data_IF_693455912241
#
_entry.id   IF_693455912241
#
_cell.length_a   1.000
_cell.length_b   1.000
_cell.length_c   1.000
_cell.angle_alpha   90.00
_cell.angle_beta   90.00
_cell.angle_gamma   90.00
#
_symmetry.space_group_name_H-M   'P 1'
#
loop_
_entity.id
_entity.type
_entity.pdbx_description
1 polymer ?
#
# COMPACT_ATOMS: atom_id res chain seq x y z
N UNK A 1 -55.02 -19.89 11.41
CA UNK A 1 -54.03 -19.18 12.02
C UNK A 1 -52.43 -18.63 11.52
N UNK A 2 -52.07 -17.62 11.87
CA UNK A 2 -50.44 -17.21 11.40
C UNK A 2 -49.71 -17.63 11.61
N UNK A 3 -48.65 -18.18 10.81
CA UNK A 3 -47.40 -18.29 11.09
C UNK A 3 -46.18 -17.22 10.02
N UNK A 4 -46.43 -16.02 10.58
CA UNK A 4 -45.49 -15.51 10.54
C UNK A 4 -43.80 -15.99 10.14
N UNK A 5 -43.32 -15.54 8.89
CA UNK A 5 -41.79 -15.77 9.29
C UNK A 5 -41.09 -15.22 9.43
N UNK A 6 -40.50 -14.88 10.97
CA UNK A 6 -39.78 -13.93 11.56
C UNK A 6 -38.36 -13.71 10.23
N UNK A 7 -38.02 -12.62 9.43
CA UNK A 7 -36.99 -12.68 9.16
C UNK A 7 -35.67 -12.17 10.03
N UNK A 8 -34.86 -13.05 9.88
CA UNK A 8 -34.19 -13.14 10.90
C UNK A 8 -32.93 -11.72 10.41
N UNK A 9 -33.07 -10.70 10.43
CA UNK A 9 -32.74 -9.58 9.58
C UNK A 9 -31.13 -9.61 10.38
N UNK A 10 -30.06 -10.20 9.85
CA UNK A 10 -28.50 -10.03 10.67
C UNK A 10 -28.04 -8.69 10.74
N UNK A 11 -28.26 -7.95 10.90
CA UNK A 11 -27.47 -6.93 11.46
C UNK A 11 -26.00 -6.88 11.44
N UNK A 12 -25.71 -6.41 10.02
CA UNK A 12 -24.01 -6.47 9.76
C UNK A 12 -23.68 -5.27 10.56
N UNK A 13 -23.51 -5.20 11.90
CA UNK A 13 -23.02 -3.73 12.67
C UNK A 13 -21.71 -3.75 11.87
N UNK A 14 -20.92 -2.79 11.24
CA UNK A 14 -19.42 -2.25 10.92
C UNK A 14 -18.72 -2.34 12.38
N UNK A 15 -17.88 -3.35 12.63
CA UNK A 15 -17.09 -3.47 13.66
C UNK A 15 -15.89 -1.94 13.29
N UNK A 16 -16.32 -1.23 14.32
CA UNK A 16 -15.44 -0.61 14.48
C UNK A 16 -14.28 -0.66 15.35
N UNK A 17 -13.46 -1.32 14.22
CA UNK A 17 -12.06 -1.83 14.89
C UNK A 17 -11.33 0.02 15.31
N UNK A 18 -11.36 -0.12 16.55
CA UNK A 18 -10.48 1.09 17.08
C UNK A 18 -8.90 0.63 16.31
N UNK A 19 -8.68 1.42 15.08
CA UNK A 19 -7.06 1.56 14.73
C UNK A 19 -6.08 1.65 15.96
N UNK A 20 -6.36 1.78 17.00
CA UNK A 20 -5.34 2.53 17.84
C UNK A 20 -4.33 1.90 18.24
N UNK A 21 -4.22 0.94 18.17
CA UNK A 21 -2.95 0.25 18.77
C UNK A 21 -1.60 -0.43 17.95
N UNK A 22 -1.91 -0.51 16.74
CA UNK A 22 -1.24 -1.08 15.68
C UNK A 22 -0.08 -0.47 14.86
N UNK A 23 0.31 0.61 14.90
CA UNK A 23 1.03 1.46 14.37
C UNK A 23 2.37 1.78 14.56
N UNK A 24 3.04 0.46 15.01
CA UNK A 24 4.69 0.26 15.52
C UNK A 24 5.17 0.06 14.33
N UNK A 25 4.71 -0.89 13.26
CA UNK A 25 5.66 -1.35 12.51
C UNK A 25 6.28 -0.31 11.40
N UNK A 26 8.25 0.20 12.00
CA UNK A 26 8.89 0.89 10.92
C UNK A 26 9.75 -0.05 9.87
N UNK A 27 10.43 -0.05 9.46
CA UNK A 27 11.10 -0.67 8.15
C UNK A 27 11.62 -0.12 7.25
N UNK A 28 11.90 -0.75 6.36
CA UNK A 28 12.78 -0.30 5.03
C UNK A 28 12.77 -1.33 3.95
N UNK A 29 12.30 -0.59 2.68
CA UNK A 29 12.42 -1.09 1.52
C UNK A 29 13.10 -0.97 0.10
N UNK A 30 12.85 -1.71 -0.55
CA UNK A 30 13.70 -1.53 -1.88
C UNK A 30 12.51 -1.92 -3.10
N UNK A 31 12.58 -1.08 -4.02
CA UNK A 31 10.97 -1.39 -5.37
C UNK A 31 12.31 -1.21 -6.16
N UNK A 32 12.10 -2.40 -7.20
CA UNK A 32 13.19 -2.87 -8.66
C UNK A 32 12.01 -2.45 -9.80
N UNK A 33 11.95 -1.70 -10.29
CA UNK A 33 11.57 -1.31 -12.18
C UNK A 33 11.47 -2.40 -12.44
N UNK A 34 10.30 -3.24 -12.59
CA UNK A 34 10.22 -3.95 -14.04
C UNK A 34 9.46 -4.39 -15.00
N UNK A 35 8.75 -3.14 -15.60
CA UNK A 35 7.88 -2.79 -16.32
C UNK A 35 7.76 -1.43 -16.60
N UNK A 36 7.06 -0.86 -17.31
CA UNK A 36 6.86 0.46 -17.76
C UNK A 36 5.56 0.23 -18.98
N UNK A 37 4.48 0.92 -18.45
CA UNK A 37 3.40 1.17 -19.83
C UNK A 37 3.70 2.48 -19.94
N UNK A 38 3.22 3.31 -20.90
CA UNK A 38 3.23 4.62 -21.40
C UNK A 38 1.40 4.63 -22.24
N UNK A 39 0.64 5.44 -21.72
CA UNK A 39 -0.46 5.96 -22.49
C UNK A 39 -0.40 7.47 -22.51
N UNK A 40 0.63 7.45 -24.04
CA UNK A 40 0.55 9.07 -24.52
C UNK A 40 -1.09 9.90 -24.58
N UNK A 41 -1.14 10.82 -24.15
CA UNK A 41 -2.23 11.75 -24.84
C UNK A 41 -1.50 13.02 -25.34
N UNK A 42 -2.37 14.03 -25.76
CA UNK A 42 -2.47 15.09 -26.65
C UNK A 42 -1.64 16.43 -26.12
N UNK A 43 -1.54 16.35 -24.61
CA UNK A 43 -0.76 17.24 -23.52
C UNK A 43 -0.09 17.06 -22.72
N UNK A 44 0.28 15.32 -22.28
CA UNK A 44 0.81 14.85 -21.26
C UNK A 44 0.46 13.36 -21.56
N UNK A 45 1.12 12.49 -20.41
CA UNK A 45 1.02 10.81 -20.35
C UNK A 45 0.59 10.34 -19.14
N UNK A 46 0.21 9.25 -18.98
CA UNK A 46 0.13 8.24 -18.16
C UNK A 46 1.29 7.30 -18.55
N UNK A 47 2.28 7.40 -16.98
CA UNK A 47 3.07 6.13 -17.02
C UNK A 47 2.49 5.37 -15.93
N UNK A 48 2.36 3.51 -16.61
CA UNK A 48 1.95 2.67 -15.29
C UNK A 48 2.99 2.12 -15.16
N UNK A 49 4.17 2.33 -14.01
CA UNK A 49 5.45 1.31 -13.30
C UNK A 49 5.28 0.11 -12.56
N UNK A 50 5.73 -1.00 -13.02
CA UNK A 50 5.52 -1.77 -11.87
C UNK A 50 6.83 -1.54 -11.45
N UNK A 51 6.81 -2.06 -9.82
CA UNK A 51 7.76 -2.81 -9.26
C UNK A 51 7.22 -3.74 -8.51
N UNK A 52 8.92 -4.23 -8.16
CA UNK A 52 8.87 -5.65 -7.42
C UNK A 52 9.61 -5.24 -6.06
N UNK A 53 8.99 -4.97 -5.37
CA UNK A 53 9.09 -4.27 -3.80
C UNK A 53 9.35 -5.52 -3.20
N UNK A 54 10.84 -5.22 -1.94
CA UNK A 54 10.50 -6.09 -0.42
C UNK A 54 10.92 -5.21 0.66
N UNK A 55 9.95 -5.43 1.34
CA UNK A 55 9.62 -4.68 2.94
C UNK A 55 10.13 -5.18 3.67
N UNK A 56 10.85 -4.94 4.94
CA UNK A 56 11.91 -5.66 5.39
C UNK A 56 11.16 -4.75 6.96
N UNK A 57 10.41 -5.52 7.52
CA UNK A 57 9.77 -4.76 8.95
C UNK A 57 10.77 -4.79 10.09
N UNK A 58 10.93 -3.79 10.78
CA UNK A 58 11.65 -4.04 12.20
C UNK A 58 11.55 -4.10 12.96
N UNK A 59 11.93 -4.87 14.10
CA UNK A 59 11.03 -5.44 14.67
C UNK A 59 9.58 -5.99 14.84
N UNK A 60 9.42 -7.09 14.40
CA UNK A 60 8.03 -7.43 13.75
C UNK A 60 7.24 -8.19 15.02
N UNK A 61 5.87 -7.89 14.92
CA UNK A 61 5.45 -8.76 16.42
C UNK A 61 5.60 -10.34 16.23
N UNK A 62 5.77 -10.99 17.44
CA UNK A 62 5.75 -12.46 17.06
C UNK A 62 4.84 -13.33 15.78
N UNK A 63 5.20 -13.65 15.84
CA UNK A 63 4.69 -14.23 14.36
C UNK A 63 3.96 -13.93 12.98
N UNK A 64 4.79 -12.07 13.27
CA UNK A 64 4.56 -11.79 11.90
C UNK A 64 6.04 -11.82 11.07
N UNK A 65 5.75 -12.28 9.62
CA UNK A 65 6.98 -12.12 8.88
C UNK A 65 8.08 -10.84 9.03
N UNK A 66 9.65 -11.45 9.04
CA UNK A 66 10.31 -10.69 9.41
C UNK A 66 10.60 -9.85 7.60
N UNK A 67 10.08 -10.28 6.78
CA UNK A 67 10.15 -9.54 5.31
C UNK A 67 8.43 -10.01 4.41
N UNK A 68 8.08 -9.04 3.77
CA UNK A 68 6.81 -9.56 3.34
C UNK A 68 7.51 -9.33 1.50
N UNK A 69 7.34 -9.89 0.10
CA UNK A 69 7.48 -9.09 -0.86
C UNK A 69 5.88 -8.26 -1.49
N UNK A 70 6.05 -7.30 -2.35
CA UNK A 70 5.23 -6.66 -2.98
C UNK A 70 5.32 -6.37 -4.47
N UNK A 71 3.77 -6.52 -5.40
CA UNK A 71 3.93 -6.16 -6.45
C UNK A 71 3.44 -4.80 -6.40
N UNK A 72 3.75 -3.70 -6.72
CA UNK A 72 3.51 -2.19 -7.07
C UNK A 72 3.25 -1.64 -8.25
N UNK A 73 2.02 -1.45 -8.57
CA UNK A 73 1.32 -0.40 -9.99
C UNK A 73 1.85 0.98 -9.54
N UNK A 74 2.29 2.05 -9.94
CA UNK A 74 2.40 3.39 -9.82
C UNK A 74 2.02 3.59 -11.19
N UNK A 75 1.14 4.57 -10.83
CA UNK A 75 -0.08 5.54 -12.16
C UNK A 75 1.13 6.68 -12.03
N UNK A 76 1.70 7.11 -12.89
CA UNK A 76 2.68 8.58 -12.67
C UNK A 76 1.99 9.30 -13.97
N UNK A 77 1.37 10.72 -13.77
CA UNK A 77 0.63 11.56 -14.53
C UNK A 77 1.90 12.89 -14.65
N UNK A 78 2.72 12.81 -16.01
CA UNK A 78 3.05 13.87 -16.42
C UNK A 78 3.15 14.86 -17.02
N UNK A 79 3.00 16.19 -17.49
CA UNK A 79 2.20 16.70 -18.36
C UNK A 79 3.22 17.19 -19.43
N UNK A 80 3.28 18.68 -20.08
CA UNK A 80 4.30 19.02 -21.01
C UNK A 80 5.77 19.33 -21.02
N UNK A 81 5.78 19.37 -19.45
CA UNK A 81 7.29 19.40 -19.04
C UNK A 81 7.80 18.26 -17.88
N UNK A 82 8.74 17.54 -18.02
CA UNK A 82 9.31 16.29 -17.51
C UNK A 82 9.05 15.89 -16.08
N UNK A 83 8.47 16.81 -14.99
CA UNK A 83 8.12 16.75 -14.05
C UNK A 83 6.65 15.92 -13.94
N UNK A 84 6.83 14.94 -13.05
CA UNK A 84 5.43 14.25 -12.68
C UNK A 84 4.72 15.15 -12.36
N UNK A 85 3.44 15.42 -12.23
CA UNK A 85 2.15 16.82 -11.73
C UNK A 85 1.11 15.17 -10.97
N UNK A 86 1.61 14.63 -10.75
CA UNK A 86 0.75 13.46 -9.88
C UNK A 86 0.94 12.02 -10.07
N UNK A 87 1.07 11.74 -8.83
CA UNK A 87 1.19 9.97 -8.82
C UNK A 87 0.21 9.60 -7.48
N UNK A 88 0.05 7.90 -8.04
CA UNK A 88 -1.04 7.05 -6.93
C UNK A 88 -0.44 6.21 -7.13
N UNK A 89 -0.23 5.01 -6.24
CA UNK A 89 0.12 3.52 -6.92
C UNK A 89 -1.10 2.54 -5.90
N UNK A 90 -0.39 1.42 -6.25
CA UNK A 90 -1.18 0.07 -5.45
C UNK A 90 -0.75 -0.49 -5.30
N UNK A 91 -0.14 -1.38 -4.17
CA UNK A 91 0.95 -2.80 -4.07
C UNK A 91 0.47 -3.69 -3.01
N UNK A 92 0.01 -4.80 -3.89
CA UNK A 92 0.00 -6.04 -4.06
C UNK A 92 0.41 -7.15 -2.82
N UNK A 93 0.79 -7.16 -1.61
CA UNK A 93 1.78 -8.45 -0.98
C UNK A 93 0.85 -9.63 -0.38
N UNK A 94 1.75 -10.72 -0.76
CA UNK A 94 0.91 -11.71 -0.20
C UNK A 94 2.22 -12.70 0.57
N UNK A 95 1.74 -12.87 1.99
CA UNK A 95 2.87 -12.91 3.24
C UNK A 95 3.31 -14.31 2.77
N UNK A 96 4.19 -15.20 3.30
CA UNK A 96 4.93 -16.33 3.74
C UNK A 96 3.60 -17.37 3.96
N UNK A 97 2.83 -16.81 4.87
CA UNK A 97 1.94 -17.51 5.91
C UNK A 97 0.41 -17.20 4.78
N UNK A 98 0.60 -16.82 3.59
CA UNK A 98 -0.70 -16.68 2.71
C UNK A 98 -1.57 -15.58 3.21
N UNK A 99 -1.22 -14.95 4.25
CA UNK A 99 -1.89 -13.72 4.26
C UNK A 99 -1.75 -12.64 3.20
N UNK A 100 -2.78 -11.91 3.11
CA UNK A 100 -3.06 -11.02 1.69
C UNK A 100 -2.99 -9.27 2.60
N UNK A 101 -2.12 -8.39 1.94
CA UNK A 101 -2.43 -7.18 1.98
C UNK A 101 -2.32 -6.46 0.37
N UNK A 102 -3.87 -5.29 0.38
CA UNK A 102 -3.41 -4.36 -0.47
C UNK A 102 -3.83 -3.28 0.01
N UNK A 103 -2.72 -2.06 -0.34
CA UNK A 103 -2.14 -0.97 -0.27
C UNK A 103 -2.39 0.24 -1.30
N UNK A 104 -2.57 1.44 -1.14
CA UNK A 104 -2.65 2.55 -1.41
C UNK A 104 -1.60 3.37 -1.27
N UNK A 105 -0.68 4.16 -1.89
CA UNK A 105 0.20 4.96 -1.62
C UNK A 105 -0.33 6.48 -2.12
N UNK A 106 -0.12 7.45 -1.84
CA UNK A 106 -0.35 8.80 -1.84
C UNK A 106 0.70 9.74 -1.33
N UNK A 107 1.32 10.76 -2.51
CA UNK A 107 1.94 11.36 -2.88
C UNK A 107 1.82 12.80 -1.40
N UNK A 108 2.59 12.87 -0.83
CA UNK A 108 2.15 14.23 0.36
C UNK A 108 3.26 15.35 -0.32
N UNK A 109 2.84 15.99 0.29
CA UNK A 109 3.42 17.66 0.14
C UNK A 109 4.90 17.88 0.23
N UNK A 110 5.37 17.35 1.01
CA UNK A 110 6.75 16.78 1.48
C UNK A 110 7.40 15.96 0.51
N UNK A 111 6.73 15.18 -0.62
CA UNK A 111 7.74 14.57 -1.51
C UNK A 111 7.61 13.01 -0.89
N UNK A 112 7.22 12.57 0.28
CA UNK A 112 7.15 11.09 0.80
C UNK A 112 5.63 10.50 0.42
N UNK A 113 5.64 9.73 0.72
CA UNK A 113 4.33 9.19 0.28
C UNK A 113 3.52 8.19 1.42
N UNK A 114 2.44 8.67 1.65
CA UNK A 114 1.49 7.66 2.68
C UNK A 114 1.11 6.51 2.03
N UNK A 115 1.74 5.25 2.53
CA UNK A 115 1.13 4.15 2.36
C UNK A 115 -0.24 3.65 3.27
N UNK A 116 -1.45 2.86 2.75
CA UNK A 116 -2.59 2.68 3.71
C UNK A 116 -2.96 1.35 3.30
N UNK A 117 -2.92 0.38 4.15
CA UNK A 117 -3.66 -0.82 3.70
C UNK A 117 -5.51 -0.44 3.90
N UNK A 118 -6.03 -0.93 2.44
CA UNK A 118 -7.28 -0.84 2.53
C UNK A 118 -8.17 -2.27 2.24
N UNK A 119 -7.20 -3.04 2.31
CA UNK A 119 -7.68 -4.64 2.48
C UNK A 119 -6.90 -5.66 2.87
N UNK A 120 -6.95 -6.64 4.15
CA UNK A 120 -6.23 -7.30 4.47
C UNK A 120 -6.39 -8.47 4.86
N UNK A 121 -6.15 -9.59 5.00
CA UNK A 121 -6.63 -10.93 6.03
C UNK A 121 -5.22 -11.68 6.72
N UNK A 122 -5.82 -12.51 7.75
CA UNK A 122 -5.14 -12.94 8.80
C UNK A 122 -4.33 -12.15 9.73
N UNK A 123 -3.36 -11.77 9.51
CA UNK A 123 -2.75 -11.38 11.00
C UNK A 123 -2.30 -9.96 10.53
N UNK A 124 -2.81 -9.73 9.31
CA UNK A 124 -2.96 -7.97 8.90
C UNK A 124 -4.22 -7.48 8.33
N UNK A 125 -5.26 -8.45 8.90
CA UNK A 125 -6.96 -7.89 9.00
C UNK A 125 -6.76 -6.79 10.36
N UNK A 126 -6.42 -6.80 11.23
CA UNK A 126 -6.92 -5.74 12.20
C UNK A 126 -5.52 -4.37 11.53
N UNK A 127 -4.93 -3.97 10.66
CA UNK A 127 -4.17 -3.07 10.16
C UNK A 127 -4.86 -2.60 8.89
N UNK A 128 -5.80 -3.00 8.47
CA UNK A 128 -6.93 -2.36 7.65
C UNK A 128 -6.89 -0.69 8.66
N UNK A 129 -6.70 0.12 7.29
CA UNK A 129 -6.15 1.71 7.76
C UNK A 129 -5.65 2.11 8.27
N UNK A 130 -4.43 1.29 8.64
CA UNK A 130 -3.19 1.95 9.50
C UNK A 130 -2.54 2.13 8.21
N UNK A 131 -1.36 3.07 8.40
CA UNK A 131 -0.68 3.85 7.63
C UNK A 131 0.91 3.99 7.77
N UNK A 132 1.38 4.50 6.61
CA UNK A 132 2.65 4.56 7.06
C UNK A 132 3.19 6.20 5.73
N UNK A 133 4.30 6.43 6.55
CA UNK A 133 4.83 7.27 5.82
C UNK A 133 6.42 7.26 5.56
N UNK A 134 6.62 6.65 3.91
CA UNK A 134 7.66 6.16 3.09
C UNK A 134 8.36 7.44 2.78
N UNK A 135 10.14 7.32 2.76
CA UNK A 135 10.76 8.50 1.66
C UNK A 135 11.86 7.59 1.71
N UNK A 136 11.97 7.95 0.38
CA UNK A 136 13.19 7.53 -0.70
C UNK A 136 14.57 8.35 -0.28
N UNK A 137 14.93 7.06 0.62
CA UNK A 137 16.86 7.32 0.57
C UNK A 137 17.63 7.26 -0.05
N UNK A 138 17.54 6.67 -1.61
CA UNK A 138 18.47 6.20 -2.43
C UNK A 138 17.49 6.14 -3.33
N UNK A 139 17.63 6.93 -4.61
CA UNK A 139 17.59 7.08 -5.88
C UNK A 139 18.17 6.53 -6.82
N UNK A 140 17.67 5.11 -7.40
CA UNK A 140 18.89 4.21 -8.59
C UNK A 140 18.30 4.87 -9.67
N UNK A 141 17.05 5.82 -10.11
CA UNK A 141 16.82 6.37 -11.16
C UNK A 141 15.76 5.43 -11.82
N UNK A 142 16.04 5.07 -13.07
CA UNK A 142 14.62 4.06 -13.56
C UNK A 142 14.84 2.98 -13.35
N UNK A 143 16.09 2.21 -12.66
CA UNK A 143 16.31 0.91 -12.34
C UNK A 143 15.04 0.83 -11.05
N UNK A 144 14.96 1.98 -9.53
CA UNK A 144 14.17 1.49 -8.82
C UNK A 144 14.92 2.46 -7.51
N UNK A 145 14.57 2.21 -6.57
CA UNK A 145 15.19 2.57 -4.96
C UNK A 145 14.87 2.18 -3.91
N UNK A 146 15.64 2.46 -2.95
CA UNK A 146 15.46 2.49 -1.73
C UNK A 146 14.85 3.39 -0.62
N UNK A 147 14.04 2.71 0.28
CA UNK A 147 13.16 3.71 1.10
C UNK A 147 12.99 3.18 2.56
N UNK A 148 13.12 4.25 3.20
CA UNK A 148 12.53 3.87 4.81
C UNK A 148 11.06 4.05 4.89
N UNK A 149 10.56 3.23 6.07
CA UNK A 149 8.95 3.50 5.89
C UNK A 149 8.79 3.62 7.87
N UNK A 150 7.82 4.77 8.14
CA UNK A 150 7.54 5.32 9.59
C UNK A 150 6.04 4.92 9.94
N UNK A 151 5.25 4.44 10.72
CA UNK A 151 3.99 4.82 11.11
C UNK A 151 3.49 5.96 11.04
N UNK A 152 2.39 6.38 10.42
CA UNK A 152 1.78 7.63 9.67
C UNK A 152 0.57 8.04 11.40
N UNK A 153 1.34 8.46 12.69
CA UNK A 153 0.77 8.61 13.82
C UNK A 153 -0.37 9.99 13.61
#
# INVERSE_FOLDING_TARGET
MKKVLSILALSVLPSVALSGAHGGLSGHGTGIVTDNEVMEGTTGALIKRTTEDIWIWDNPPAGFPAASSATCNQFIAVGGAPQPIGIVFVCRSVDPDGDITLNNGLPQADGSIKLTIVAATGKWAPYIGASWIGATDIDLGDDGSVYTFTPAN
#
